data_IF_959327084415
#
_entry.id   IF_959327084415
#
_cell.length_a   1.000
_cell.length_b   1.000
_cell.length_c   1.000
_cell.angle_alpha   90.00
_cell.angle_beta   90.00
_cell.angle_gamma   90.00
#
_symmetry.space_group_name_H-M   'P 1'
#
loop_
_entity.id
_entity.type
_entity.pdbx_description
1 polymer ?
#
# COMPACT_ATOMS: atom_id res chain seq x y z
N UNK A 1 28.85 -30.53 3.00
CA UNK A 1 27.79 -30.80 3.91
C UNK A 1 27.52 -29.00 4.75
N UNK A 2 26.42 -28.37 3.83
CA UNK A 2 25.03 -28.66 4.35
C UNK A 2 24.90 -27.40 5.39
N UNK A 3 24.45 -26.59 3.89
CA UNK A 3 22.90 -25.94 3.94
C UNK A 3 22.19 -24.96 5.57
N UNK A 4 23.03 -24.01 5.50
CA UNK A 4 21.84 -22.65 5.74
C UNK A 4 21.36 -21.55 4.55
N UNK A 5 20.62 -22.43 3.84
CA UNK A 5 19.79 -21.87 2.74
C UNK A 5 18.71 -21.56 3.65
N UNK A 6 17.67 -20.39 4.24
CA UNK A 6 16.80 -19.67 3.75
C UNK A 6 16.66 -18.55 5.03
N UNK A 7 16.34 -17.06 4.60
CA UNK A 7 15.50 -16.72 3.50
C UNK A 7 16.33 -15.29 3.71
N UNK A 8 17.12 -14.53 2.74
CA UNK A 8 17.04 -13.60 2.53
C UNK A 8 15.96 -12.58 2.80
N UNK A 9 15.26 -12.16 2.97
CA UNK A 9 14.35 -11.08 3.51
C UNK A 9 14.63 -10.47 2.47
N UNK A 10 13.97 -10.07 1.28
CA UNK A 10 13.43 -9.72 -0.06
C UNK A 10 12.92 -8.34 0.76
N UNK A 11 14.01 -7.35 0.83
CA UNK A 11 13.99 -6.16 1.36
C UNK A 11 12.34 -5.34 1.39
N UNK A 12 12.10 -5.20 2.91
CA UNK A 12 10.64 -4.49 2.82
C UNK A 12 9.95 -4.26 1.79
N UNK A 13 8.81 -4.65 1.02
CA UNK A 13 8.38 -3.83 0.14
C UNK A 13 7.34 -3.06 0.86
N UNK A 14 7.52 -1.44 0.70
CA UNK A 14 6.97 0.17 0.80
C UNK A 14 5.74 -0.41 -0.23
N UNK A 15 4.46 -0.23 0.25
CA UNK A 15 3.24 0.15 -0.68
C UNK A 15 2.68 1.89 0.09
N UNK A 16 2.70 2.47 -1.16
CA UNK A 16 1.98 4.18 -0.60
C UNK A 16 1.01 3.92 -1.52
N UNK A 17 -0.40 4.38 -0.84
CA UNK A 17 -1.68 4.28 -1.30
C UNK A 17 -1.93 6.03 -1.28
N UNK A 18 -1.95 6.10 -2.78
CA UNK A 18 -2.04 7.49 -3.26
C UNK A 18 -3.69 7.52 -3.57
N UNK A 19 -4.31 9.00 -2.65
CA UNK A 19 -5.80 9.34 -3.24
C UNK A 19 -5.95 10.75 -3.75
N UNK A 20 -6.93 11.49 -4.35
CA UNK A 20 -7.24 13.14 -4.83
C UNK A 20 -7.34 12.91 -5.86
N UNK A 21 -7.68 14.13 -6.44
CA UNK A 21 -8.08 14.52 -7.55
C UNK A 21 -6.85 15.17 -8.83
N UNK A 22 -6.10 15.31 -8.18
CA UNK A 22 -4.61 16.15 -8.84
C UNK A 22 -3.91 14.42 -9.43
N UNK A 23 -3.45 13.26 -8.45
CA UNK A 23 -3.19 12.43 -8.92
C UNK A 23 -3.99 11.42 -9.86
N UNK A 24 -5.39 11.31 -9.46
CA UNK A 24 -6.28 10.72 -10.03
C UNK A 24 -6.24 11.34 -12.11
N UNK A 25 -6.69 12.98 -11.72
CA UNK A 25 -7.01 13.42 -12.56
C UNK A 25 -5.76 14.12 -13.98
N UNK A 26 -4.52 14.06 -13.25
CA UNK A 26 -3.52 15.03 -14.26
C UNK A 26 -2.35 13.89 -14.39
N UNK A 27 -2.23 12.72 -15.37
CA UNK A 27 -1.45 11.91 -15.60
C UNK A 27 -0.09 12.49 -15.50
N UNK A 28 0.22 14.07 -15.77
CA UNK A 28 1.69 14.34 -15.94
C UNK A 28 1.71 14.12 -14.64
N UNK A 29 1.29 14.95 -13.72
CA UNK A 29 1.72 15.18 -11.98
C UNK A 29 2.33 13.44 -11.34
N UNK A 30 1.13 12.67 -11.77
CA UNK A 30 1.07 11.59 -11.49
C UNK A 30 2.55 10.53 -11.67
N UNK A 31 3.28 11.19 -12.90
CA UNK A 31 4.42 10.95 -13.83
C UNK A 31 5.53 11.60 -12.58
N UNK A 32 5.61 12.58 -13.28
CA UNK A 32 5.95 13.36 -12.39
C UNK A 32 6.59 13.27 -11.09
N UNK A 33 5.51 13.11 -10.29
CA UNK A 33 5.67 12.76 -8.72
C UNK A 33 5.98 11.08 -8.15
N UNK A 34 6.03 10.16 -9.68
CA UNK A 34 6.48 8.42 -9.40
C UNK A 34 8.26 8.95 -9.46
N UNK A 35 8.59 9.34 -10.80
CA UNK A 35 10.20 10.09 -11.19
C UNK A 35 10.90 10.85 -10.17
N UNK A 36 10.56 11.63 -9.23
CA UNK A 36 10.90 12.43 -8.35
C UNK A 36 11.12 11.28 -6.73
N UNK A 37 10.10 10.56 -6.67
CA UNK A 37 10.77 9.73 -5.56
C UNK A 37 11.73 8.60 -6.14
N UNK A 38 11.42 8.08 -7.60
CA UNK A 38 12.88 7.18 -7.43
C UNK A 38 14.30 8.20 -7.51
N UNK A 39 14.26 9.66 -8.42
CA UNK A 39 15.60 10.24 -8.14
C UNK A 39 15.70 10.25 -6.82
N UNK A 40 15.19 10.67 -5.74
CA UNK A 40 14.94 11.03 -3.88
C UNK A 40 15.78 9.64 -3.36
N UNK A 41 15.70 8.73 -3.95
CA UNK A 41 15.60 7.38 -3.08
C UNK A 41 16.92 6.62 -3.75
N UNK A 42 16.86 6.81 -5.03
CA UNK A 42 17.71 6.14 -6.21
C UNK A 42 17.59 4.71 -6.26
N UNK A 43 17.44 3.92 -7.45
CA UNK A 43 17.34 3.18 -8.01
C UNK A 43 16.92 1.88 -7.70
N UNK A 44 17.96 1.65 -6.44
CA UNK A 44 18.16 0.34 -5.71
C UNK A 44 17.02 0.68 -4.88
N UNK A 45 16.73 1.68 -4.07
CA UNK A 45 15.35 1.21 -2.89
C UNK A 45 13.97 1.85 -3.72
N UNK A 46 14.01 2.68 -4.66
CA UNK A 46 12.84 3.14 -5.52
C UNK A 46 12.43 1.77 -5.88
N UNK A 47 12.70 0.66 -6.47
CA UNK A 47 12.42 -0.99 -6.41
C UNK A 47 11.35 -1.52 -5.25
N UNK A 48 12.06 -1.43 -4.19
CA UNK A 48 10.96 -1.87 -2.74
C UNK A 48 9.53 -0.90 -2.91
N UNK A 49 9.45 0.06 -3.53
CA UNK A 49 8.27 0.77 -3.72
C UNK A 49 7.40 1.10 -4.35
N UNK A 50 6.00 0.56 -4.09
CA UNK A 50 5.24 0.66 -4.95
C UNK A 50 4.18 1.80 -4.66
N UNK A 51 3.86 3.01 -5.84
CA UNK A 51 2.85 3.87 -5.17
C UNK A 51 1.80 3.62 -6.37
N UNK A 52 0.80 3.33 -5.41
CA UNK A 52 -0.79 2.58 -5.89
C UNK A 52 -1.77 3.85 -6.00
N UNK A 53 -3.18 3.70 -6.93
CA UNK A 53 -4.12 4.75 -6.74
C UNK A 53 -5.16 4.38 -5.98
N UNK A 54 -5.68 4.73 -5.07
CA UNK A 54 -6.76 3.71 -4.56
C UNK A 54 -8.74 5.16 -4.62
N UNK A 55 -9.29 4.89 -5.32
CA UNK A 55 -10.49 5.54 -5.50
C UNK A 55 -11.04 5.47 -3.99
N UNK A 56 -11.76 6.41 -3.40
CA UNK A 56 -12.45 6.89 -2.40
C UNK A 56 -11.68 5.77 -1.19
N UNK A 57 -10.31 5.71 -1.01
CA UNK A 57 -9.55 4.85 -0.13
C UNK A 57 -10.18 4.64 1.29
N UNK A 58 -10.28 6.66 1.49
CA UNK A 58 -11.03 6.94 3.25
C UNK A 58 -12.29 6.12 3.89
N UNK A 59 -13.49 6.07 2.42
CA UNK A 59 -14.68 5.56 3.22
C UNK A 59 -14.59 3.62 2.63
N UNK A 60 -13.67 3.45 2.13
CA UNK A 60 -13.63 1.79 2.37
C UNK A 60 -12.77 1.60 3.78
N UNK A 61 -11.52 2.21 3.74
CA UNK A 61 -10.82 2.07 5.00
C UNK A 61 -11.97 2.57 6.27
N UNK A 62 -12.61 3.57 6.42
CA UNK A 62 -13.70 3.65 7.25
C UNK A 62 -15.09 2.37 7.81
N UNK A 63 -15.65 2.20 6.41
CA UNK A 63 -16.21 0.99 6.50
C UNK A 63 -15.60 0.07 7.00
N UNK A 64 -14.96 -0.46 6.67
CA UNK A 64 -13.66 -1.75 7.10
C UNK A 64 -13.09 -1.37 8.66
N UNK A 65 -13.02 -0.68 9.03
CA UNK A 65 -12.65 -0.36 10.36
C UNK A 65 -14.18 -0.66 11.22
N UNK A 66 -15.09 0.18 11.18
CA UNK A 66 -16.38 -0.08 10.79
C UNK A 66 -16.99 -1.34 11.90
N UNK A 67 -16.78 -2.37 10.18
CA UNK A 67 -16.87 -3.68 10.49
C UNK A 67 -15.78 -4.40 11.48
N UNK A 68 -14.86 -3.82 11.77
CA UNK A 68 -13.59 -4.68 12.25
C UNK A 68 -14.33 -4.47 13.89
N UNK A 69 -14.55 -2.84 14.15
CA UNK A 69 -15.03 -3.08 15.22
C UNK A 69 -16.79 -3.06 15.46
N UNK A 70 -17.61 -4.02 14.88
CA UNK A 70 -18.47 -4.27 14.86
C UNK A 70 -19.41 -4.89 16.10
N UNK A 71 -20.30 -4.26 16.91
CA UNK A 71 -20.94 -5.16 18.27
C UNK A 71 -21.81 -6.26 17.72
N UNK A 72 -21.50 -6.54 16.57
CA UNK A 72 -22.18 -7.96 15.94
C UNK A 72 -21.13 -8.81 15.89
N UNK A 73 -20.09 -8.25 16.32
CA UNK A 73 -19.14 -9.15 16.03
C UNK A 73 -19.32 -11.14 16.78
N UNK A 74 -19.60 -10.95 17.71
CA UNK A 74 -19.84 -11.94 18.64
C UNK A 74 -21.26 -12.73 18.28
N UNK A 75 -22.20 -12.02 17.36
CA UNK A 75 -23.64 -12.76 17.02
C UNK A 75 -23.26 -14.01 15.97
N UNK A 76 -21.64 -14.06 15.20
CA UNK A 76 -21.71 -14.86 14.45
C UNK A 76 -21.00 -16.27 15.00
N UNK A 77 -20.94 -16.30 16.16
CA UNK A 77 -20.22 -17.26 17.02
C UNK A 77 -21.29 -18.16 17.64
N UNK A 78 -22.26 -18.33 17.95
CA UNK A 78 -23.28 -18.99 18.26
C UNK A 78 -23.99 -19.45 17.14
N UNK A 79 -23.58 -19.86 15.93
CA UNK A 79 -24.56 -20.84 15.36
C UNK A 79 -23.94 -21.63 14.65
#
# INVERSE_FOLDING_TARGET
MENDSKEQIFGQRTVVVMDGGLYENYPQYRRYMKEAVVELLGPKQSNHIAIEHTKDGSGIDAALLAAANSKYAAQFSTR
#
